data_IF_982587863952
#
_entry.id   IF_982587863952
#
_cell.length_a   1.000
_cell.length_b   1.000
_cell.length_c   1.000
_cell.angle_alpha   90.00
_cell.angle_beta   90.00
_cell.angle_gamma   90.00
#
_symmetry.space_group_name_H-M   'P 1'
#
loop_
_entity.id
_entity.type
_entity.pdbx_description
1 polymer ?
#
# COMPACT_ATOMS: atom_id res chain seq x y z
N UNK A 1 -3.54 1.03 5.93
CA UNK A 1 -4.39 -0.35 6.06
C UNK A 1 -5.24 0.24 7.79
N UNK A 2 -4.11 -0.59 8.49
CA UNK A 2 -4.34 -0.09 10.20
C UNK A 2 -4.86 1.24 10.63
N UNK A 3 -4.32 2.34 9.80
CA UNK A 3 -4.71 3.38 10.62
C UNK A 3 -6.38 3.74 9.96
N UNK A 4 -6.47 3.42 8.63
CA UNK A 4 -7.70 3.33 8.13
C UNK A 4 -8.78 2.94 8.36
N UNK A 5 -8.68 1.90 8.95
CA UNK A 5 -9.08 0.90 10.14
C UNK A 5 -9.76 1.78 11.53
N UNK A 6 -8.80 2.26 11.96
CA UNK A 6 -8.76 3.25 13.30
C UNK A 6 -9.13 4.79 13.41
N UNK A 7 -9.59 4.99 11.98
CA UNK A 7 -10.08 6.47 11.46
C UNK A 7 -8.50 7.12 11.82
N UNK A 8 -7.33 7.37 13.02
CA UNK A 8 -6.59 7.94 13.17
C UNK A 8 -5.60 7.19 13.80
N UNK A 9 -4.12 7.72 13.41
CA UNK A 9 -3.35 7.36 14.43
C UNK A 9 -3.29 7.31 15.68
N UNK A 10 -4.08 8.31 16.67
CA UNK A 10 -4.35 8.29 18.06
C UNK A 10 -5.19 7.18 18.74
N UNK A 11 -6.26 6.75 17.96
CA UNK A 11 -7.23 6.30 18.02
C UNK A 11 -6.55 4.26 17.78
N UNK A 12 -5.68 4.51 16.67
CA UNK A 12 -4.54 3.08 16.74
C UNK A 12 -3.66 2.98 17.54
N UNK A 13 -3.15 3.91 18.40
CA UNK A 13 -2.25 4.17 19.69
C UNK A 13 -2.69 3.77 20.92
N UNK A 14 -4.13 4.27 21.11
CA UNK A 14 -5.21 3.30 22.23
C UNK A 14 -5.52 2.27 21.90
N UNK A 15 -6.13 1.74 20.76
CA UNK A 15 -5.74 0.06 20.85
C UNK A 15 -4.88 -0.58 20.73
N UNK A 16 -3.30 -0.36 20.60
CA UNK A 16 -2.19 -0.82 21.05
C UNK A 16 -1.84 -0.51 22.53
N UNK A 17 -2.52 -0.37 23.15
CA UNK A 17 -2.29 0.50 24.44
C UNK A 17 -0.84 1.25 25.10
N UNK A 18 -0.79 2.22 23.95
CA UNK A 18 0.51 3.22 23.42
C UNK A 18 -0.22 4.52 24.30
N UNK A 19 0.89 5.64 24.46
CA UNK A 19 0.43 6.67 24.63
C UNK A 19 -0.54 7.36 23.48
N UNK A 20 -1.72 7.98 23.48
CA UNK A 20 -2.56 8.37 22.37
C UNK A 20 -1.51 9.46 21.37
N UNK A 21 -0.41 10.16 21.98
CA UNK A 21 0.22 10.99 21.51
C UNK A 21 1.54 10.47 20.79
N UNK A 22 1.94 9.19 21.09
CA UNK A 22 2.94 8.38 20.82
C UNK A 22 3.46 8.65 19.51
N UNK A 23 4.56 9.09 18.88
CA UNK A 23 4.74 9.98 17.63
C UNK A 23 5.70 8.61 16.51
N UNK A 24 5.81 7.78 17.10
CA UNK A 24 6.29 5.78 16.60
C UNK A 24 5.60 5.96 15.12
N UNK A 25 4.67 5.84 15.17
CA UNK A 25 3.84 5.25 14.05
C UNK A 25 3.73 6.47 12.88
N UNK A 26 3.29 7.91 13.65
CA UNK A 26 3.81 9.28 12.56
C UNK A 26 5.05 9.05 11.69
N UNK A 27 5.80 9.07 12.43
CA UNK A 27 7.34 9.11 11.84
C UNK A 27 7.34 8.09 11.07
N UNK A 28 6.80 6.69 11.36
CA UNK A 28 7.41 5.76 10.37
C UNK A 28 6.36 6.15 9.05
N UNK A 29 5.35 6.25 9.24
CA UNK A 29 4.07 6.96 8.72
C UNK A 29 4.43 7.73 7.03
N UNK A 30 5.42 8.90 7.76
CA UNK A 30 5.64 10.04 6.88
C UNK A 30 7.33 9.83 7.10
N UNK A 31 7.87 9.14 7.17
CA UNK A 31 8.78 8.37 6.46
C UNK A 31 10.45 9.22 6.78
N UNK A 32 9.75 9.73 7.96
CA UNK A 32 11.08 11.14 9.09
C UNK A 32 12.71 10.57 8.96
N UNK A 33 13.50 11.49 8.83
CA UNK A 33 14.69 11.00 8.62
C UNK A 33 15.02 10.78 10.17
N UNK A 34 16.08 9.87 10.41
CA UNK A 34 16.45 9.70 12.18
C UNK A 34 17.66 10.59 12.58
N UNK A 35 17.12 11.87 13.25
CA UNK A 35 18.47 12.53 14.08
C UNK A 35 19.93 11.97 14.33
N UNK A 36 19.20 11.00 14.78
CA UNK A 36 20.25 10.18 16.00
C UNK A 36 21.78 8.85 14.90
N UNK A 37 20.75 8.94 13.78
CA UNK A 37 21.37 7.89 12.65
C UNK A 37 21.11 8.40 11.37
N UNK A 38 21.83 9.15 10.87
CA UNK A 38 22.43 10.39 9.90
C UNK A 38 21.82 9.32 8.57
N UNK A 39 20.43 9.34 7.32
CA UNK A 39 20.38 9.46 6.47
C UNK A 39 19.52 8.14 6.77
N UNK A 40 18.96 7.23 7.94
CA UNK A 40 18.13 6.89 8.08
C UNK A 40 17.00 7.09 8.36
N UNK A 41 15.57 6.28 7.90
CA UNK A 41 14.17 6.73 8.07
C UNK A 41 13.60 5.82 8.88
N UNK A 42 12.61 6.56 9.46
CA UNK A 42 12.06 5.68 11.09
C UNK A 42 11.35 4.09 9.89
N UNK A 43 11.50 3.18 10.13
CA UNK A 43 10.65 1.93 9.71
C UNK A 43 10.30 1.27 10.61
N UNK A 44 9.52 0.45 10.27
CA UNK A 44 8.51 -0.96 11.48
C UNK A 44 9.32 -1.61 11.18
N UNK A 45 10.16 -2.70 12.97
CA UNK A 45 10.63 -3.35 12.69
C UNK A 45 9.93 -4.50 13.01
N UNK A 46 10.64 -5.65 13.35
CA UNK A 46 10.08 -6.87 13.24
C UNK A 46 9.26 -7.25 15.18
N UNK A 47 9.46 -6.59 15.83
CA UNK A 47 9.50 -6.63 17.22
C UNK A 47 8.34 -5.63 17.21
N UNK A 48 7.94 -4.77 16.34
CA UNK A 48 7.18 -3.25 17.23
C UNK A 48 6.23 -3.92 15.84
N UNK A 49 6.17 -4.73 14.50
CA UNK A 49 5.25 -5.27 13.47
C UNK A 49 4.65 -6.81 14.76
N UNK A 50 5.29 -7.67 15.21
CA UNK A 50 4.96 -8.68 15.80
C UNK A 50 3.93 -8.04 16.92
N UNK A 51 4.49 -6.81 17.81
CA UNK A 51 3.54 -6.56 19.01
C UNK A 51 1.78 -6.45 18.43
N UNK A 52 2.30 -5.30 17.67
CA UNK A 52 1.25 -4.82 16.88
C UNK A 52 -0.15 -6.03 16.17
N UNK A 53 0.30 -6.94 15.54
CA UNK A 53 -0.06 -8.08 15.40
C UNK A 53 -0.64 -9.00 16.26
N UNK A 54 0.32 -9.39 17.14
CA UNK A 54 -0.35 -9.57 18.76
C UNK A 54 -1.71 -8.93 19.32
N UNK A 55 -1.36 -7.94 19.45
CA UNK A 55 -2.47 -6.85 20.09
C UNK A 55 -3.48 -6.28 19.25
N UNK A 56 -3.19 -6.50 18.30
CA UNK A 56 -4.73 -6.27 17.47
C UNK A 56 -5.30 -7.81 17.33
N UNK A 57 -4.58 -9.03 17.49
CA UNK A 57 -4.81 -10.31 16.95
C UNK A 57 -5.40 -9.96 15.64
N UNK A 58 -3.96 -9.81 15.22
CA UNK A 58 -3.89 -10.11 13.49
C UNK A 58 -3.54 -11.50 13.59
N UNK A 59 -2.86 -12.04 11.93
CA UNK A 59 -2.16 -13.26 11.61
C UNK A 59 -0.77 -12.60 11.87
N UNK A 60 -0.26 -13.80 12.25
CA UNK A 60 1.53 -13.70 12.25
C UNK A 60 2.03 -13.21 10.54
N UNK A 61 2.40 -12.46 10.59
CA UNK A 61 3.20 -11.94 9.03
C UNK A 61 2.12 -11.19 8.27
N UNK A 62 0.44 -10.74 8.55
CA UNK A 62 0.13 -9.50 8.25
C UNK A 62 0.54 -8.27 8.14
N UNK A 63 1.64 -8.02 8.61
CA UNK A 63 2.27 -6.27 8.77
C UNK A 63 3.24 -7.27 7.66
N UNK A 64 4.18 -8.14 7.43
CA UNK A 64 4.76 -8.43 6.32
C UNK A 64 4.66 -8.36 4.73
N UNK A 65 3.17 -8.47 4.81
CA UNK A 65 2.32 -8.76 3.66
C UNK A 65 2.25 -6.99 3.14
N UNK A 66 2.71 -6.57 1.90
CA UNK A 66 2.41 -5.55 1.32
C UNK A 66 0.29 -5.73 1.29
N UNK A 67 -0.38 -4.39 1.39
CA UNK A 67 -2.03 -4.75 0.99
C UNK A 67 -1.77 -4.79 -0.42
N UNK A 68 -3.01 -5.71 -1.02
CA UNK A 68 -3.94 -5.89 -1.51
C UNK A 68 -4.61 -4.42 -2.09
N UNK A 69 -4.52 -4.59 -3.72
CA UNK A 69 -5.52 -3.77 -4.01
C UNK A 69 -6.76 -3.74 -3.45
N UNK A 70 -7.68 -4.17 -3.28
CA UNK A 70 -9.15 -4.96 -2.96
C UNK A 70 -8.91 -4.16 -1.45
N UNK A 71 -7.58 -4.71 -0.43
CA UNK A 71 -7.64 -4.45 0.84
C UNK A 71 -7.45 -2.79 1.03
N UNK A 72 -6.79 -2.14 0.29
CA UNK A 72 -6.25 -0.55 -0.18
C UNK A 72 -7.60 0.33 -0.86
N UNK A 73 -8.34 -0.58 -1.78
CA UNK A 73 -9.38 0.11 -2.23
C UNK A 73 -10.76 0.06 -1.76
N UNK A 74 -11.02 -1.62 -1.38
CA UNK A 74 -12.30 -1.78 -0.64
C UNK A 74 -13.29 -2.23 -1.91
N UNK A 75 -12.65 -2.41 -2.87
CA UNK A 75 -13.19 -2.95 -4.09
C UNK A 75 -12.81 -4.56 -4.71
N UNK A 76 -13.48 -5.53 -4.64
CA UNK A 76 -12.78 -7.03 -4.36
C UNK A 76 -12.14 -7.42 -5.90
N UNK A 77 -12.39 -6.62 -6.88
CA UNK A 77 -11.62 -6.99 -8.10
C UNK A 77 -10.95 -5.72 -8.97
N UNK A 78 -9.70 -5.75 -9.46
CA UNK A 78 -9.41 -4.55 -10.24
C UNK A 78 -9.81 -4.60 -11.48
N UNK A 79 -10.72 -5.90 -12.56
CA UNK A 79 -10.95 -5.63 -13.49
C UNK A 79 -12.51 -4.80 -13.17
N UNK A 80 -13.27 -5.25 -12.01
CA UNK A 80 -14.41 -5.06 -11.87
C UNK A 80 -14.19 -3.44 -11.68
N UNK A 81 -13.26 -2.69 -11.12
CA UNK A 81 -13.26 -1.12 -11.02
C UNK A 81 -13.01 -0.33 -12.31
N UNK A 82 -12.20 -1.30 -12.77
CA UNK A 82 -11.53 -0.57 -14.63
C UNK A 82 -12.59 -0.40 -15.27
N UNK A 83 -13.85 -1.53 -15.48
CA UNK A 83 -14.98 -1.34 -15.79
C UNK A 83 -15.80 -0.31 -15.23
N UNK A 84 -16.01 0.25 -14.59
CA UNK A 84 -16.90 1.00 -13.50
C UNK A 84 -16.03 2.07 -13.72
N UNK A 85 -14.57 2.49 -13.98
CA UNK A 85 -14.31 4.22 -14.55
C UNK A 85 -13.95 3.62 -15.84
N UNK A 86 -14.23 3.02 -16.80
CA UNK A 86 -14.54 3.06 -18.16
C UNK A 86 -16.22 3.14 -18.55
N UNK A 87 -16.76 2.45 -17.70
CA UNK A 87 -18.04 3.22 -17.92
C UNK A 87 -18.79 4.43 -17.85
N UNK A 88 -18.38 5.20 -16.80
CA UNK A 88 -18.44 7.03 -17.21
C UNK A 88 -17.64 7.76 -17.92
N UNK A 89 -15.95 7.00 -18.39
CA UNK A 89 -15.50 8.26 -19.30
C UNK A 89 -16.19 8.28 -20.73
N UNK A 90 -15.43 9.55 -20.73
CA UNK A 90 -16.03 10.11 -22.39
C UNK A 90 -15.89 8.87 -23.05
N UNK A 91 -16.53 8.73 -24.55
CA UNK A 91 -16.06 8.03 -25.68
C UNK A 91 -14.88 7.52 -26.38
N UNK A 92 -14.01 8.88 -26.38
CA UNK A 92 -12.76 9.31 -27.04
C UNK A 92 -12.10 8.58 -25.70
N UNK A 93 -12.24 9.08 -24.48
CA UNK A 93 -10.81 8.48 -23.69
C UNK A 93 -11.01 7.11 -23.31
N UNK A 94 -12.13 6.44 -23.82
CA UNK A 94 -12.67 5.52 -23.56
C UNK A 94 -11.55 4.78 -24.49
N UNK A 95 -11.31 4.72 -25.93
CA UNK A 95 -10.62 3.92 -27.06
C UNK A 95 -9.05 4.60 -26.43
N UNK A 96 -8.77 5.84 -26.03
CA UNK A 96 -6.93 5.55 -25.43
C UNK A 96 -7.11 5.26 -24.21
N UNK A 97 -7.82 4.63 -23.26
CA UNK A 97 -7.58 4.13 -22.17
C UNK A 97 -7.66 2.57 -22.61
N UNK A 98 -8.64 2.03 -23.45
CA UNK A 98 -8.33 0.46 -24.05
C UNK A 98 -6.61 0.43 -24.74
N UNK A 99 -6.48 1.52 -25.59
CA UNK A 99 -5.30 1.35 -26.47
C UNK A 99 -3.69 1.46 -25.63
N UNK A 100 -4.17 1.99 -24.16
CA UNK A 100 -2.55 1.47 -23.53
C UNK A 100 -2.63 0.36 -22.30
N UNK A 101 -3.86 -0.19 -22.23
CA UNK A 101 -4.48 -1.48 -21.60
C UNK A 101 -4.09 -2.63 -22.85
N UNK A 102 -4.28 -2.71 -23.70
CA UNK A 102 -3.50 -3.56 -25.04
C UNK A 102 -2.16 -3.09 -24.74
N UNK A 103 -1.65 -2.32 -24.89
CA UNK A 103 0.08 -2.19 -24.82
C UNK A 103 0.59 -2.64 -23.61
N UNK A 104 0.05 -2.73 -22.48
CA UNK A 104 0.20 -3.11 -21.71
C UNK A 104 0.44 -4.60 -21.65
N UNK A 105 -0.78 -4.88 -22.47
CA UNK A 105 -0.81 -6.38 -21.96
C UNK A 105 0.28 -7.00 -23.43
N UNK A 106 0.64 -6.76 -23.85
CA UNK A 106 1.66 -7.24 -24.78
C UNK A 106 3.06 -7.68 -23.92
N UNK A 107 3.42 -8.88 -24.29
CA UNK A 107 4.80 -8.81 -23.59
C UNK A 107 5.76 -8.05 -24.42
N UNK A 108 7.16 -8.25 -23.38
CA UNK A 108 8.03 -7.31 -23.59
C UNK A 108 8.49 -7.99 -24.85
N UNK A 109 8.83 -6.54 -25.55
CA UNK A 109 9.11 -6.70 -27.73
C UNK A 109 10.77 -7.79 -26.85
N UNK A 110 10.84 -8.83 -27.28
CA UNK A 110 11.84 -9.66 -27.06
C UNK A 110 13.14 -8.70 -28.44
N UNK A 111 14.16 -7.93 -27.40
CA UNK A 111 15.08 -6.85 -27.66
C UNK A 111 16.13 -8.02 -28.57
N UNK A 112 15.90 -8.44 -30.10
CA UNK A 112 16.92 -9.33 -30.27
C UNK A 112 17.85 -8.15 -30.28
N UNK A 113 19.10 -8.63 -29.68
CA UNK A 113 20.58 -8.49 -29.77
C UNK A 113 21.35 -9.98 -29.63
N UNK A 114 21.05 -10.81 -30.82
CA UNK A 114 21.94 -11.67 -31.25
C UNK A 114 23.33 -11.14 -31.55
N UNK A 115 24.41 -10.83 -30.15
CA UNK A 115 25.63 -10.43 -30.72
C UNK A 115 26.24 -11.47 -31.51
N UNK A 116 27.02 -11.11 -33.04
CA UNK A 116 27.41 -11.76 -33.97
C UNK A 116 28.78 -12.24 -33.04
#
# INVERSE_FOLDING_TARGET
MLIKRFESIAALNDALGWPRADSRLSRIKNGNIRSDREGKVFQMGDNIAREIETTLKLEAGWMDTPPSYAELNGENDPISKAVDILSVMDPEARYQALRLLDALSQPPKANGTHAT
#
